data_IF_115106377721
#
_entry.id   IF_115106377721
#
_cell.length_a   1.000
_cell.length_b   1.000
_cell.length_c   1.000
_cell.angle_alpha   90.00
_cell.angle_beta   90.00
_cell.angle_gamma   90.00
#
_symmetry.space_group_name_H-M   'P 1'
#
loop_
_entity.id
_entity.type
_entity.pdbx_description
1 polymer ?
#
# COMPACT_ATOMS: atom_id res chain seq x y z
N UNK A 1 -3.35 17.34 -29.54
CA UNK A 1 -3.29 17.65 -27.43
C UNK A 1 -3.96 15.90 -27.22
N UNK A 2 -4.19 15.06 -28.40
CA UNK A 2 -4.01 13.47 -27.41
C UNK A 2 -3.65 13.06 -27.30
N UNK A 3 -2.08 12.92 -27.93
CA UNK A 3 -0.18 12.22 -27.14
C UNK A 3 -0.61 12.28 -26.41
N UNK A 4 -0.30 13.59 -25.62
CA UNK A 4 0.66 14.24 -24.35
C UNK A 4 -0.46 13.89 -23.17
N UNK A 5 -1.60 13.48 -23.56
CA UNK A 5 -2.83 13.60 -22.42
C UNK A 5 -2.66 11.56 -22.24
N UNK A 6 -2.52 11.00 -23.22
CA UNK A 6 -2.17 9.55 -23.37
C UNK A 6 -0.98 8.88 -22.74
N UNK A 7 0.12 9.91 -23.22
CA UNK A 7 1.68 9.59 -22.63
C UNK A 7 1.57 10.39 -21.18
N UNK A 8 0.72 11.18 -20.19
CA UNK A 8 0.72 11.29 -18.68
C UNK A 8 -0.40 10.62 -18.30
N UNK A 9 -1.26 10.03 -19.14
CA UNK A 9 -2.17 8.66 -18.84
C UNK A 9 -1.51 8.06 -18.09
N UNK A 10 -0.75 8.06 -17.04
CA UNK A 10 -1.11 6.42 -16.05
C UNK A 10 -1.96 6.64 -16.48
N UNK A 11 -2.26 5.28 -17.19
CA UNK A 11 -3.32 4.15 -16.99
C UNK A 11 -3.12 3.76 -15.77
N UNK A 12 -4.06 3.79 -14.76
CA UNK A 12 -3.82 3.42 -13.33
C UNK A 12 -4.54 2.13 -13.30
N UNK A 13 -4.54 1.11 -14.71
CA UNK A 13 -5.20 -0.21 -14.39
C UNK A 13 -3.91 -1.24 -13.46
N UNK A 14 -4.35 -0.69 -12.50
CA UNK A 14 -4.27 -1.88 -11.24
C UNK A 14 -5.00 -2.91 -11.54
N UNK A 15 -4.10 -3.32 -12.52
CA UNK A 15 -5.03 -5.19 -12.92
C UNK A 15 -4.51 -6.37 -11.85
N UNK A 16 -5.52 -7.12 -11.45
CA UNK A 16 -5.58 -8.16 -10.18
C UNK A 16 -4.21 -8.58 -10.42
N UNK A 17 -3.14 -8.82 -11.57
CA UNK A 17 -1.74 -9.47 -11.23
C UNK A 17 -0.68 -8.43 -10.55
N UNK A 18 -0.72 -6.88 -11.47
CA UNK A 18 -0.20 -6.02 -11.46
C UNK A 18 -0.53 -5.22 -9.78
N UNK A 19 -1.71 -5.39 -9.07
CA UNK A 19 -1.84 -5.49 -7.85
C UNK A 19 -1.09 -6.08 -6.62
N UNK A 20 -1.37 -7.29 -6.83
CA UNK A 20 -0.57 -8.33 -6.34
C UNK A 20 0.66 -8.53 -6.11
N UNK A 21 1.79 -7.49 -7.25
CA UNK A 21 2.98 -7.60 -7.61
C UNK A 21 3.19 -6.62 -6.95
N UNK A 22 2.48 -5.10 -7.16
CA UNK A 22 2.99 -3.81 -6.58
C UNK A 22 2.80 -3.91 -4.70
N UNK A 23 1.74 -4.91 -4.41
CA UNK A 23 2.26 -4.83 -3.03
C UNK A 23 3.03 -5.84 -2.16
N UNK A 24 3.71 -7.10 -3.60
CA UNK A 24 4.18 -7.87 -2.72
C UNK A 24 6.14 -7.03 -2.55
N UNK A 25 6.04 -6.10 -3.83
CA UNK A 25 7.40 -5.25 -4.06
C UNK A 25 7.18 -4.18 -2.84
N UNK A 26 6.17 -3.76 -2.56
CA UNK A 26 6.53 -2.60 -1.19
C UNK A 26 6.33 -3.58 0.26
N UNK A 27 6.17 -4.47 0.11
CA UNK A 27 6.45 -5.39 1.30
C UNK A 27 7.71 -5.59 1.59
N UNK A 28 8.05 -6.45 0.18
CA UNK A 28 9.28 -6.93 0.47
C UNK A 28 10.14 -5.59 0.28
N UNK A 29 10.37 -4.07 0.08
CA UNK A 29 10.53 -2.96 0.33
C UNK A 29 10.77 -2.65 1.49
N UNK A 30 9.91 -2.94 2.30
CA UNK A 30 9.45 -2.57 3.41
C UNK A 30 10.36 -3.36 4.89
N UNK A 31 10.15 -4.54 4.33
CA UNK A 31 10.29 -5.94 5.49
C UNK A 31 12.03 -6.08 5.21
N UNK A 32 12.95 -5.41 3.83
CA UNK A 32 13.93 -4.93 3.68
C UNK A 32 14.61 -3.90 4.48
N UNK A 33 13.80 -2.95 4.58
CA UNK A 33 14.16 -1.95 5.57
C UNK A 33 14.06 -2.26 7.36
N UNK A 34 13.25 -3.05 7.59
CA UNK A 34 13.08 -3.48 8.91
C UNK A 34 14.19 -4.56 9.39
N UNK A 35 14.13 -5.29 8.35
CA UNK A 35 15.40 -6.07 8.45
C UNK A 35 16.86 -5.61 9.08
N UNK A 36 17.02 -4.93 7.95
CA UNK A 36 18.26 -4.11 8.06
C UNK A 36 18.72 -3.12 9.04
N UNK A 37 17.36 -2.30 9.73
CA UNK A 37 17.36 -1.66 10.74
C UNK A 37 17.61 -1.98 12.01
N UNK A 38 16.81 -3.36 12.45
CA UNK A 38 16.93 -4.15 13.34
C UNK A 38 18.28 -4.82 13.59
N UNK A 39 18.81 -5.12 12.17
CA UNK A 39 20.54 -5.80 12.48
C UNK A 39 21.30 -4.48 12.68
N UNK A 40 20.86 -3.13 12.66
CA UNK A 40 21.96 -1.93 12.33
C UNK A 40 21.71 -1.45 13.87
N UNK A 41 20.57 -1.42 14.51
CA UNK A 41 20.48 -0.25 15.38
C UNK A 41 19.90 -1.70 16.61
N UNK A 42 20.84 -2.06 17.50
CA UNK A 42 20.20 -2.55 18.74
C UNK A 42 19.23 -2.04 19.46
N UNK A 43 18.55 -2.88 20.37
CA UNK A 43 17.64 -2.70 21.47
C UNK A 43 16.45 -1.78 20.09
N UNK A 44 16.18 -2.14 19.25
CA UNK A 44 15.04 -1.45 18.51
C UNK A 44 14.09 -2.54 18.88
N UNK A 45 12.56 -2.04 19.09
CA UNK A 45 11.27 -2.87 19.74
C UNK A 45 10.77 -3.76 18.03
N UNK A 46 11.33 -5.28 18.38
CA UNK A 46 11.04 -5.81 17.01
C UNK A 46 9.54 -6.30 17.36
N UNK A 47 8.72 -6.24 18.44
CA UNK A 47 7.39 -6.49 18.76
C UNK A 47 6.96 -5.65 17.85
N UNK A 48 7.18 -4.66 18.45
CA UNK A 48 6.69 -2.99 18.24
C UNK A 48 6.66 -2.53 16.37
N UNK A 49 7.43 -2.97 15.62
CA UNK A 49 7.86 -2.99 14.57
C UNK A 49 6.85 -3.91 13.62
N UNK A 50 6.98 -5.21 14.28
CA UNK A 50 6.14 -6.30 13.75
C UNK A 50 4.59 -5.65 13.70
N UNK A 51 4.20 -5.07 14.50
CA UNK A 51 2.92 -5.08 14.91
C UNK A 51 2.44 -3.55 14.06
N UNK A 52 3.45 -2.66 13.86
CA UNK A 52 3.39 -2.03 12.72
C UNK A 52 2.79 -2.41 11.10
N UNK A 53 2.94 -3.24 10.73
CA UNK A 53 2.68 -4.18 9.69
C UNK A 53 1.03 -4.13 9.63
N UNK A 54 0.16 -4.30 10.91
CA UNK A 54 -0.99 -4.14 10.98
C UNK A 54 -1.93 -3.09 11.41
N UNK A 55 -0.87 -2.21 12.48
CA UNK A 55 -1.56 -1.00 12.95
C UNK A 55 -0.46 0.03 12.89
N UNK A 56 0.00 1.02 11.73
CA UNK A 56 1.16 2.21 11.73
C UNK A 56 0.89 3.21 12.31
N UNK A 57 -0.43 3.42 13.49
CA UNK A 57 -0.42 4.46 14.30
C UNK A 57 0.52 3.56 15.74
N UNK A 58 0.68 2.06 15.28
CA UNK A 58 1.79 2.00 16.48
C UNK A 58 3.23 2.21 17.05
N UNK A 59 3.69 2.85 15.93
CA UNK A 59 5.35 4.05 15.57
C UNK A 59 4.61 5.17 16.34
N UNK A 60 3.70 6.03 16.10
CA UNK A 60 3.73 7.81 16.50
C UNK A 60 3.86 7.79 17.95
N UNK A 61 3.78 6.94 19.29
CA UNK A 61 4.71 7.31 20.20
C UNK A 61 5.76 7.16 20.13
N UNK A 62 6.12 6.30 19.98
CA UNK A 62 7.61 5.59 20.22
C UNK A 62 8.52 6.19 19.66
N UNK A 63 8.12 6.77 17.91
CA UNK A 63 8.62 7.97 16.93
C UNK A 63 8.58 9.10 18.19
N UNK A 64 7.92 9.49 18.42
CA UNK A 64 7.78 11.00 19.64
C UNK A 64 8.81 10.60 20.41
N UNK A 65 8.21 9.66 20.92
CA UNK A 65 10.00 9.31 22.52
C UNK A 65 10.79 9.05 22.43
N UNK A 66 10.96 9.17 20.77
CA UNK A 66 12.58 9.19 20.27
C UNK A 66 13.05 7.80 20.18
N UNK A 67 12.19 6.72 20.64
CA UNK A 67 12.54 5.44 20.76
C UNK A 67 12.71 4.13 19.61
N UNK A 68 11.83 4.43 18.51
CA UNK A 68 11.70 4.18 16.98
C UNK A 68 12.91 4.78 15.77
N UNK A 69 13.60 3.99 14.98
CA UNK A 69 14.48 4.25 14.36
C UNK A 69 13.50 5.42 13.12
N UNK A 70 13.62 6.15 12.69
CA UNK A 70 13.13 6.99 11.34
C UNK A 70 13.00 6.24 10.17
N UNK A 71 13.84 5.15 9.79
CA UNK A 71 13.88 4.27 8.86
C UNK A 71 12.56 3.57 8.96
N UNK A 72 12.73 2.92 9.92
CA UNK A 72 11.37 2.27 10.42
C UNK A 72 9.91 2.60 10.26
N UNK A 73 9.33 4.23 11.05
CA UNK A 73 8.65 5.12 10.50
C UNK A 73 8.36 5.73 9.12
N UNK A 74 9.65 5.95 8.26
CA UNK A 74 9.47 6.14 6.70
C UNK A 74 9.17 5.02 5.95
N UNK A 75 9.55 4.33 6.38
CA UNK A 75 9.23 2.66 5.50
C UNK A 75 8.03 2.26 5.69
N UNK A 76 7.25 2.23 6.57
CA UNK A 76 5.79 1.75 6.89
C UNK A 76 5.18 3.20 6.71
N UNK A 77 5.28 4.41 6.76
CA UNK A 77 4.58 5.21 5.97
C UNK A 77 4.74 4.97 4.37
N UNK A 78 5.31 4.72 3.72
CA UNK A 78 5.89 4.66 2.66
C UNK A 78 4.80 3.04 1.77
N UNK A 79 4.99 2.33 2.61
CA UNK A 79 4.77 1.51 2.71
C UNK A 79 3.01 1.21 2.57
N UNK A 80 2.10 2.23 3.46
CA UNK A 80 0.90 2.20 3.35
C UNK A 80 0.58 3.07 2.80
N UNK A 81 1.20 4.38 2.42
CA UNK A 81 0.78 5.18 1.19
C UNK A 81 0.67 4.60 -0.09
N UNK A 82 1.63 3.59 -0.27
CA UNK A 82 1.59 2.67 -1.55
C UNK A 82 0.77 1.89 -1.63
N UNK A 83 -0.12 0.97 -0.98
CA UNK A 83 -0.54 0.01 -0.62
C UNK A 83 -1.93 1.26 -0.57
N UNK A 84 -2.39 2.26 -0.18
CA UNK A 84 -3.17 3.00 0.00
C UNK A 84 -3.78 2.71 -1.68
N UNK A 85 -2.88 4.22 -2.27
CA UNK A 85 -2.68 4.45 -3.84
C UNK A 85 -3.31 3.32 -4.34
N UNK A 86 -2.73 2.38 -4.34
CA UNK A 86 -2.71 0.87 -5.33
C UNK A 86 -3.88 0.39 -5.26
N UNK A 87 -4.73 0.28 -4.12
CA UNK A 87 -6.50 -0.09 -3.85
C UNK A 87 -6.90 1.06 -3.55
N UNK A 88 -7.09 2.27 -4.22
CA UNK A 88 -7.90 3.18 -4.51
C UNK A 88 -8.17 3.03 -6.17
N UNK A 89 -7.19 2.96 -6.79
CA UNK A 89 -6.71 2.72 -7.79
C UNK A 89 -7.78 1.14 -8.84
N UNK A 90 -6.95 0.70 -7.43
CA UNK A 90 -7.38 -1.00 -7.73
C UNK A 90 -9.33 -1.16 -7.85
N UNK A 91 -9.76 -0.69 -6.89
CA UNK A 91 -11.05 -0.61 -6.66
C UNK A 91 -11.98 0.74 -7.54
N UNK A 92 -11.58 1.64 -8.10
CA UNK A 92 -11.75 2.32 -9.92
C UNK A 92 -11.93 1.06 -10.45
N UNK A 93 -10.80 0.39 -10.53
CA UNK A 93 -10.68 -0.37 -12.17
C UNK A 93 -11.78 -1.74 -12.08
N UNK A 94 -12.19 -1.93 -10.55
CA UNK A 94 -12.98 -3.17 -10.70
C UNK A 94 -14.04 -2.46 -10.36
N UNK A 95 -14.51 -1.28 -10.70
CA UNK A 95 -15.78 -0.20 -11.02
C UNK A 95 -16.08 -0.18 -9.81
N UNK A 96 -15.55 -0.30 -8.40
CA UNK A 96 -15.96 -0.54 -7.03
C UNK A 96 -16.25 1.16 -6.97
N UNK A 97 -16.16 1.76 -6.23
CA UNK A 97 -16.11 3.12 -5.18
C UNK A 97 -14.56 3.32 -4.65
N UNK A 98 -14.17 4.41 -5.14
CA UNK A 98 -12.65 4.28 -5.10
C UNK A 98 -12.34 4.39 -3.92
N UNK A 99 -13.17 5.18 -2.53
CA UNK A 99 -13.19 5.08 -1.64
C UNK A 99 -12.75 3.99 -0.80
N UNK A 100 -13.35 2.78 -1.29
CA UNK A 100 -13.36 1.58 -0.71
C UNK A 100 -11.64 1.15 -0.58
N UNK A 101 -10.72 1.70 -1.29
CA UNK A 101 -9.41 1.32 -1.56
C UNK A 101 -8.73 2.56 0.16
N UNK A 102 -9.25 3.15 0.93
CA UNK A 102 -9.35 4.07 1.71
C UNK A 102 -9.50 2.58 3.33
N UNK A 103 -9.78 2.11 2.72
CA UNK A 103 -9.85 0.47 3.85
C UNK A 103 -8.69 -0.28 4.29
N UNK A 104 -7.82 0.18 3.17
CA UNK A 104 -6.32 -0.07 3.45
C UNK A 104 -5.59 1.01 4.28
N UNK A 105 -5.94 1.92 4.86
CA UNK A 105 -5.51 2.70 6.13
C UNK A 105 -5.96 2.27 6.97
N UNK A 106 -7.31 1.73 7.27
CA UNK A 106 -8.01 1.26 9.04
C UNK A 106 -7.36 0.25 9.37
N UNK A 107 -6.78 0.24 10.29
CA UNK A 107 -5.48 -0.72 11.05
C UNK A 107 -6.35 -2.28 11.69
N UNK A 108 -5.14 -3.16 11.18
CA UNK A 108 -5.99 -4.21 11.27
C UNK A 108 -7.20 -4.97 9.99
N UNK A 109 -7.96 -3.68 9.27
CA UNK A 109 -8.77 -3.98 8.13
C UNK A 109 -7.99 -3.98 6.90
N UNK A 110 -6.57 -3.80 6.94
CA UNK A 110 -5.95 -3.27 5.64
C UNK A 110 -5.29 -4.88 4.94
N UNK A 111 -4.61 -5.55 6.16
CA UNK A 111 -5.08 -7.25 5.06
C UNK A 111 -5.77 -7.82 4.26
N UNK A 112 -7.15 -7.65 5.09
CA UNK A 112 -8.38 -7.70 4.11
C UNK A 112 -8.77 -7.55 3.35
N UNK A 113 -8.80 -6.43 3.23
CA UNK A 113 -8.97 -5.17 1.97
C UNK A 113 -7.98 -5.50 0.95
N UNK A 114 -6.91 -5.33 1.20
CA UNK A 114 -5.63 -5.81 0.27
C UNK A 114 -6.14 -7.40 -0.81
N UNK A 115 -6.48 -8.30 0.55
CA UNK A 115 -6.52 -9.33 0.27
C UNK A 115 -8.35 -9.35 -0.88
N UNK A 116 -8.83 -8.88 -0.25
CA UNK A 116 -10.18 -9.16 -1.14
C UNK A 116 -9.92 -8.39 -2.21
N UNK A 117 -9.18 -7.22 -2.79
CA UNK A 117 -8.97 -6.07 -3.97
C UNK A 117 -8.07 -7.05 -4.78
N UNK A 118 -7.21 -8.06 -4.14
CA UNK A 118 -6.11 -9.12 -4.91
C UNK A 118 -7.02 -10.24 -5.89
N UNK A 119 -8.42 -10.57 -5.42
CA UNK A 119 -9.26 -11.16 -6.13
C UNK A 119 -10.32 -10.78 -7.06
N UNK A 120 -10.53 -9.85 -6.69
CA UNK A 120 -11.49 -9.10 -7.49
C UNK A 120 -11.55 -9.29 -8.96
N UNK A 121 -12.33 -9.67 -9.72
CA UNK A 121 -12.05 -9.51 -11.10
C UNK A 121 -12.19 -8.12 -12.18
N UNK A 122 -11.80 -7.51 -12.32
CA UNK A 122 -11.45 -6.19 -13.02
C UNK A 122 -12.73 -5.87 -14.04
N UNK A 123 -13.43 -4.83 -14.17
CA UNK A 123 -15.05 -4.09 -15.11
C UNK A 123 -14.12 -4.85 -16.72
N UNK A 124 -14.54 -5.55 -17.10
CA UNK A 124 -14.49 -5.73 -18.45
C UNK A 124 -15.39 -4.48 -19.33
N UNK A 125 -14.35 -3.30 -19.50
CA UNK A 125 -15.05 -2.03 -20.36
C UNK A 125 -15.40 -2.81 -21.78
N UNK A 126 -16.07 -2.28 -21.92
CA UNK A 126 -17.27 -2.60 -23.51
C UNK A 126 -16.57 -1.55 -24.21
N UNK A 127 -16.59 -1.69 -25.51
CA UNK A 127 -16.26 -0.59 -26.23
C UNK A 127 -17.55 0.61 -26.81
N UNK A 128 -18.02 0.51 -25.72
CA UNK A 128 -20.09 1.23 -25.60
C UNK A 128 -19.01 2.07 -24.41
N UNK A 129 -18.41 1.98 -23.21
CA UNK A 129 -18.03 2.68 -22.24
C UNK A 129 -17.08 3.99 -22.58
N UNK A 130 -16.85 4.01 -24.05
CA UNK A 130 -15.40 4.77 -24.41
C UNK A 130 -16.54 5.86 -25.79
N UNK A 131 -17.46 5.86 -26.02
CA UNK A 131 -17.85 6.84 -26.10
C UNK A 131 -18.67 7.32 -25.36
#
# INVERSE_FOLDING_TARGET
MNTVQKILHCDGRTGPLTYQRNIALLAVGKAAVDLLTLALVPGTDAAREALSWLNPFALVRPWMDGTMPFSICLGTFAFFAGLVWNSVHRARDTGWSHWLGLLTVVPFVDVIAAVVLSFVPARKRSVWDLV
#
